data_IF_015817135332
#
_entry.id   IF_015817135332
#
_cell.length_a   1.000
_cell.length_b   1.000
_cell.length_c   1.000
_cell.angle_alpha   90.00
_cell.angle_beta   90.00
_cell.angle_gamma   90.00
#
_symmetry.space_group_name_H-M   'P 1'
#
loop_
_entity.id
_entity.type
_entity.pdbx_description
1 polymer ?
#
# COMPACT_ATOMS: atom_id res chain seq x y z
N UNK A 1 44.13 -39.81 -17.29
CA UNK A 1 44.03 -40.40 -15.72
C UNK A 1 43.60 -39.34 -14.81
N UNK A 2 42.89 -38.67 -14.57
CA UNK A 2 41.22 -39.26 -14.17
C UNK A 2 41.58 -39.35 -12.51
N UNK A 3 40.77 -37.80 -12.08
CA UNK A 3 39.89 -37.84 -11.10
C UNK A 3 38.52 -36.92 -10.73
N UNK A 4 37.84 -36.88 -11.24
CA UNK A 4 36.75 -36.11 -10.68
C UNK A 4 35.86 -36.09 -8.72
N UNK A 5 35.31 -35.94 -8.48
CA UNK A 5 34.26 -35.33 -7.28
C UNK A 5 34.93 -33.99 -6.64
N UNK A 6 34.10 -33.15 -6.30
CA UNK A 6 32.29 -33.19 -6.28
C UNK A 6 31.51 -31.97 -6.15
N UNK A 7 30.33 -32.11 -7.01
CA UNK A 7 29.76 -31.07 -6.63
C UNK A 7 28.92 -30.97 -5.13
N UNK A 8 29.08 -30.16 -4.40
CA UNK A 8 28.01 -30.17 -3.16
C UNK A 8 27.41 -28.42 -3.75
N UNK A 9 26.05 -28.41 -4.64
CA UNK A 9 25.09 -27.53 -5.07
C UNK A 9 24.30 -26.79 -3.46
N UNK A 10 24.76 -25.64 -3.61
CA UNK A 10 24.26 -24.78 -2.78
C UNK A 10 23.14 -24.32 -3.69
N UNK A 11 22.18 -24.71 -4.00
CA UNK A 11 20.63 -24.51 -3.78
C UNK A 11 20.69 -22.96 -2.94
N UNK A 12 20.71 -21.88 -3.09
CA UNK A 12 20.45 -20.93 -2.49
C UNK A 12 18.86 -20.53 -3.19
N UNK A 13 17.80 -20.80 -2.53
CA UNK A 13 16.52 -20.59 -3.12
C UNK A 13 16.74 -19.06 -2.95
N UNK A 14 16.64 -18.51 -3.69
CA UNK A 14 16.28 -16.86 -3.74
C UNK A 14 15.03 -16.80 -3.82
N UNK A 15 14.64 -16.59 -2.59
CA UNK A 15 12.98 -16.20 -2.05
C UNK A 15 12.41 -15.01 -3.93
N UNK A 16 11.49 -15.61 -4.55
CA UNK A 16 10.69 -15.11 -5.78
C UNK A 16 10.47 -14.13 -5.04
N UNK A 17 11.61 -13.15 -4.42
CA UNK A 17 10.84 -11.38 -4.45
C UNK A 17 11.10 -11.43 -5.40
N UNK A 18 9.50 -10.55 -6.32
CA UNK A 18 9.91 -9.65 -7.87
C UNK A 18 10.56 -8.27 -7.41
N UNK A 19 11.48 -8.38 -8.23
CA UNK A 19 12.28 -6.88 -7.77
C UNK A 19 11.65 -5.94 -7.73
N UNK A 20 12.16 -5.08 -6.79
CA UNK A 20 11.10 -3.87 -6.10
C UNK A 20 10.87 -2.96 -7.17
N UNK A 21 11.48 -2.50 -8.40
CA UNK A 21 11.17 -1.88 -9.61
C UNK A 21 10.07 -2.95 -10.53
N UNK A 22 10.31 -3.75 -10.88
CA UNK A 22 8.95 -4.80 -11.60
C UNK A 22 7.25 -4.88 -10.51
N UNK A 23 7.76 -4.33 -8.85
CA UNK A 23 6.52 -4.36 -8.54
C UNK A 23 6.04 -2.94 -8.46
N UNK A 24 6.98 -1.94 -8.78
CA UNK A 24 6.31 -0.83 -8.86
C UNK A 24 5.70 -0.49 -10.47
N UNK A 25 6.30 -1.16 -11.20
CA UNK A 25 5.88 -0.92 -12.79
C UNK A 25 4.44 -1.62 -13.23
N UNK A 26 4.14 -2.74 -12.28
CA UNK A 26 3.34 -3.49 -12.19
C UNK A 26 2.43 -2.79 -11.75
N UNK A 27 2.24 -2.36 -10.93
CA UNK A 27 1.18 -1.03 -10.13
C UNK A 27 0.92 -0.08 -10.71
N UNK A 28 1.52 0.48 -11.56
CA UNK A 28 1.09 1.43 -12.41
C UNK A 28 0.83 1.15 -13.63
N UNK A 29 1.19 0.24 -14.26
CA UNK A 29 0.31 -0.25 -15.42
C UNK A 29 -1.14 -0.90 -14.71
N UNK A 30 -1.35 -1.55 -13.79
CA UNK A 30 -2.33 -1.41 -13.46
C UNK A 30 -3.44 -0.47 -13.36
N UNK A 31 -3.08 0.55 -12.58
CA UNK A 31 -3.31 1.98 -12.36
C UNK A 31 -3.93 2.69 -13.83
N UNK A 32 -3.03 2.56 -14.57
CA UNK A 32 -3.18 3.30 -16.12
C UNK A 32 -4.81 2.34 -16.73
N UNK A 33 -4.45 1.11 -16.34
CA UNK A 33 -5.23 0.18 -16.52
C UNK A 33 -7.13 0.54 -16.35
N UNK A 34 -6.79 0.99 -15.23
CA UNK A 34 -8.17 1.19 -14.45
C UNK A 34 -8.66 2.37 -13.82
N UNK A 35 -7.53 3.33 -13.68
CA UNK A 35 -8.05 4.33 -13.41
C UNK A 35 -9.17 5.96 -13.94
N UNK A 36 -9.47 5.32 -15.31
CA UNK A 36 -11.04 6.02 -15.47
C UNK A 36 -11.93 4.90 -15.51
N UNK A 37 -13.36 5.06 -15.43
CA UNK A 37 -14.18 4.45 -15.49
C UNK A 37 -14.30 3.66 -16.41
N UNK A 38 -14.34 3.89 -17.70
CA UNK A 38 -14.35 3.29 -18.74
C UNK A 38 -13.58 2.03 -18.61
N UNK A 39 -12.35 2.31 -18.37
CA UNK A 39 -11.24 1.53 -18.58
C UNK A 39 -11.08 0.42 -17.58
N UNK A 40 -11.92 0.70 -16.65
CA UNK A 40 -11.79 -0.62 -15.45
C UNK A 40 -13.43 -0.84 -15.75
N UNK A 41 -14.71 -0.55 -15.93
CA UNK A 41 -15.42 -1.24 -16.79
C UNK A 41 -15.37 -2.41 -17.88
N UNK A 42 -14.81 -1.36 -18.66
CA UNK A 42 -14.18 -2.45 -19.89
C UNK A 42 -13.20 -3.57 -19.53
N UNK A 43 -12.59 -3.89 -18.15
CA UNK A 43 -11.53 -4.76 -17.69
C UNK A 43 -12.57 -5.69 -17.30
N UNK A 44 -13.33 -5.35 -16.67
CA UNK A 44 -14.49 -6.04 -15.91
C UNK A 44 -15.33 -7.02 -16.88
N UNK A 45 -15.70 -6.12 -17.93
CA UNK A 45 -16.48 -7.08 -18.96
C UNK A 45 -15.66 -8.08 -19.53
N UNK A 46 -13.90 -7.54 -19.55
CA UNK A 46 -13.49 -8.60 -20.03
C UNK A 46 -12.67 -9.92 -19.54
N UNK A 47 -12.43 -9.58 -17.63
CA UNK A 47 -12.27 -10.72 -17.11
C UNK A 47 -12.97 -11.15 -16.12
N UNK A 48 -13.75 -10.74 -16.14
CA UNK A 48 -14.56 -10.22 -14.77
C UNK A 48 -14.68 -9.39 -13.66
N UNK A 49 -15.03 -9.06 -12.23
CA UNK A 49 -15.05 -7.82 -11.25
C UNK A 49 -13.78 -8.85 -10.28
N UNK A 50 -14.11 -9.98 -10.28
CA UNK A 50 -13.00 -11.09 -9.43
C UNK A 50 -12.10 -10.92 -9.55
N UNK A 51 -11.63 -11.18 -10.73
CA UNK A 51 -10.19 -11.26 -11.59
C UNK A 51 -9.74 -10.50 -11.00
N UNK A 52 -10.26 -8.79 -11.74
CA UNK A 52 -9.64 -7.71 -11.61
C UNK A 52 -10.01 -7.06 -10.29
N UNK A 53 -10.32 -7.44 -9.26
CA UNK A 53 -10.25 -7.12 -7.77
C UNK A 53 -9.42 -7.92 -7.10
N UNK A 54 -9.63 -9.51 -7.53
CA UNK A 54 -7.97 -10.42 -7.20
C UNK A 54 -6.36 -9.56 -7.42
N UNK A 55 -6.42 -8.90 -8.61
CA UNK A 55 -5.25 -8.18 -9.26
C UNK A 55 -5.06 -7.09 -8.85
N UNK A 56 -5.60 -5.89 -8.54
CA UNK A 56 -5.87 -5.15 -7.15
C UNK A 56 -5.52 -5.44 -6.16
N UNK A 57 -6.08 -6.33 -5.65
CA UNK A 57 -5.81 -7.36 -4.09
C UNK A 57 -4.14 -7.63 -3.79
N UNK A 58 -3.88 -8.38 -5.03
CA UNK A 58 -2.70 -8.60 -5.29
C UNK A 58 -1.15 -7.56 -5.54
N UNK A 59 -1.64 -6.62 -6.43
CA UNK A 59 -1.08 -5.63 -6.53
C UNK A 59 -1.05 -4.87 -5.25
N UNK A 60 -1.82 -4.60 -4.26
CA UNK A 60 -1.98 -3.79 -3.20
C UNK A 60 -0.75 -4.45 -1.69
N UNK A 61 -1.04 -5.97 -1.93
CA UNK A 61 0.17 -6.69 -0.87
C UNK A 61 1.05 -6.64 -1.54
N UNK A 62 1.41 -6.37 -2.59
CA UNK A 62 3.01 -6.60 -3.27
C UNK A 62 3.72 -5.36 -2.52
N UNK A 63 2.93 -4.43 -3.05
CA UNK A 63 3.45 -2.51 -2.52
C UNK A 63 3.07 -2.47 -1.12
N UNK A 64 2.55 -3.60 -0.25
CA UNK A 64 2.50 -3.05 1.41
C UNK A 64 3.97 -4.14 1.50
N UNK A 65 4.05 -5.49 0.65
CA UNK A 65 5.34 -6.27 1.71
C UNK A 65 6.70 -5.46 0.78
N UNK A 66 6.74 -4.43 -0.08
CA UNK A 66 7.97 -3.42 -1.05
C UNK A 66 7.79 -2.72 0.31
N UNK A 67 7.24 -1.75 0.80
CA UNK A 67 7.39 -1.02 1.96
C UNK A 67 7.98 -1.76 3.16
N UNK A 68 7.55 -2.99 3.70
CA UNK A 68 7.89 -3.69 5.02
C UNK A 68 9.07 -3.87 5.07
N UNK A 69 9.52 -4.52 3.33
CA UNK A 69 10.84 -4.94 3.36
C UNK A 69 11.90 -3.73 2.91
N UNK A 70 11.60 -2.57 2.87
CA UNK A 70 12.34 -1.29 2.03
C UNK A 70 12.72 0.01 3.42
N UNK A 71 12.72 -0.44 4.40
CA UNK A 71 12.66 0.39 5.83
C UNK A 71 14.04 1.44 5.69
N UNK A 72 15.38 0.45 4.71
CA UNK A 72 16.50 1.46 4.61
C UNK A 72 16.12 2.45 3.32
N UNK A 73 15.30 2.45 2.66
CA UNK A 73 15.34 2.99 1.37
C UNK A 73 14.18 3.66 0.97
N UNK A 74 14.04 4.86 1.63
CA UNK A 74 13.00 5.62 1.69
C UNK A 74 12.48 6.07 0.57
N UNK A 75 13.21 6.71 -1.00
CA UNK A 75 12.37 7.02 -1.84
C UNK A 75 11.69 5.72 -2.41
N UNK A 76 12.53 4.51 -2.60
CA UNK A 76 11.28 3.55 -3.03
C UNK A 76 10.14 3.42 -1.76
N UNK A 77 9.96 3.42 -0.87
CA UNK A 77 8.94 3.29 0.14
C UNK A 77 7.97 4.69 -0.29
N UNK A 78 8.67 5.49 -0.36
CA UNK A 78 7.65 7.22 -1.43
C UNK A 78 7.22 6.51 -2.25
N UNK A 79 8.04 5.88 -3.26
CA UNK A 79 7.26 5.55 -4.37
C UNK A 79 6.25 4.43 -4.41
N UNK A 80 6.45 3.43 -3.47
CA UNK A 80 4.94 2.59 -3.37
C UNK A 80 4.10 2.89 -2.68
N UNK A 81 4.57 3.59 -1.39
CA UNK A 81 3.30 4.38 -0.65
C UNK A 81 2.64 5.49 -1.74
N UNK A 82 3.12 5.74 -3.27
CA UNK A 82 2.60 6.86 -4.21
C UNK A 82 2.08 5.96 -4.53
N UNK A 83 2.05 4.85 -5.15
CA UNK A 83 1.23 4.03 -6.19
C UNK A 83 0.10 3.90 -5.57
N UNK A 84 0.49 3.46 -4.28
CA UNK A 84 -0.88 2.58 -3.23
C UNK A 84 -1.57 3.95 -3.11
N UNK A 85 -1.32 5.19 -2.35
CA UNK A 85 -2.59 5.81 -2.62
C UNK A 85 -3.32 5.87 -3.92
N UNK A 86 -2.45 6.22 -5.12
CA UNK A 86 -3.36 6.20 -6.42
C UNK A 86 -4.30 5.49 -6.44
N UNK A 87 -4.16 4.14 -6.41
CA UNK A 87 -5.06 2.90 -6.28
C UNK A 87 -6.39 2.95 -5.50
N UNK A 88 -5.69 3.45 -4.49
CA UNK A 88 -6.81 3.58 -3.67
C UNK A 88 -8.16 4.97 -3.68
N UNK A 89 -7.50 6.03 -4.22
CA UNK A 89 -7.77 7.22 -4.47
C UNK A 89 -9.13 7.08 -6.05
N UNK A 90 -8.85 5.76 -6.23
CA UNK A 90 -9.95 5.57 -7.59
C UNK A 90 -11.31 5.44 -7.29
N UNK A 91 -12.27 6.33 -7.38
CA UNK A 91 -13.42 6.49 -7.01
C UNK A 91 -14.52 5.67 -7.12
N UNK A 92 -14.45 5.11 -8.39
CA UNK A 92 -15.37 3.80 -8.48
C UNK A 92 -14.89 2.36 -8.36
N UNK A 93 -13.81 2.40 -7.77
CA UNK A 93 -13.86 1.31 -6.96
C UNK A 93 -14.09 0.90 -5.36
N UNK A 94 -15.64 1.94 -5.27
CA UNK A 94 -16.20 1.96 -3.99
C UNK A 94 -16.88 0.64 -3.31
N UNK A 95 -16.59 0.54 -2.28
CA UNK A 95 -17.40 -0.99 -1.07
C UNK A 95 -15.78 -1.50 -0.65
N UNK A 96 -15.38 -1.31 -1.69
CA UNK A 96 -14.07 -2.62 -1.68
C UNK A 96 -12.87 -2.05 -0.93
N UNK A 97 -12.24 -1.31 -1.37
CA UNK A 97 -11.12 -0.88 -0.98
C UNK A 97 -10.80 -0.42 0.18
N UNK A 98 -11.32 0.09 1.27
CA UNK A 98 -10.93 0.14 3.00
C UNK A 98 -11.39 -1.26 3.36
N UNK A 99 -11.69 -1.96 3.61
CA UNK A 99 -12.00 -3.61 3.71
C UNK A 99 -10.84 -4.40 3.32
N UNK A 100 -10.43 -4.06 1.85
CA UNK A 100 -9.59 -5.09 1.32
C UNK A 100 -7.83 -4.11 2.18
N UNK A 101 -7.73 -3.03 1.75
CA UNK A 101 -6.69 -2.56 2.47
C UNK A 101 -6.81 -2.52 4.34
N UNK A 102 -7.60 -3.29 5.05
CA UNK A 102 -7.81 -3.67 6.05
C UNK A 102 -7.49 -5.54 6.25
N UNK A 103 -7.93 -6.02 5.08
CA UNK A 103 -7.96 -7.41 4.68
C UNK A 103 -6.35 -8.18 4.67
N UNK A 104 -5.65 -7.08 4.03
CA UNK A 104 -4.29 -7.13 3.42
C UNK A 104 -3.34 -6.75 4.63
N UNK A 105 -3.99 -6.06 5.77
CA UNK A 105 -3.14 -5.80 6.74
C UNK A 105 -1.86 -4.16 6.67
N UNK A 106 -2.76 -3.48 5.70
CA UNK A 106 -2.00 -2.34 5.45
C UNK A 106 -2.31 -1.42 6.77
N UNK A 107 -3.03 -1.75 7.31
CA UNK A 107 -3.29 -0.39 8.62
C UNK A 107 -2.10 0.22 8.88
N UNK A 108 -1.73 -1.14 9.90
CA UNK A 108 -0.51 -1.11 11.06
C UNK A 108 0.93 -0.54 9.76
N UNK A 109 0.81 -0.78 8.70
CA UNK A 109 1.94 -0.11 7.64
C UNK A 109 1.80 1.40 7.51
N UNK A 110 0.64 2.00 7.78
CA UNK A 110 0.17 3.41 7.40
C UNK A 110 0.65 4.13 8.75
N UNK A 111 -0.02 3.29 9.94
CA UNK A 111 0.60 4.06 10.98
C UNK A 111 2.17 4.00 11.57
N UNK A 112 2.89 2.98 10.98
CA UNK A 112 3.89 3.06 10.73
C UNK A 112 4.65 4.35 10.22
N UNK A 113 4.13 5.06 8.65
CA UNK A 113 4.13 5.82 7.67
C UNK A 113 4.39 7.03 8.31
N UNK A 114 3.40 7.52 9.61
CA UNK A 114 3.13 8.59 10.54
C UNK A 114 4.30 8.98 10.91
N UNK A 115 5.50 8.63 11.40
CA UNK A 115 7.25 8.96 11.55
C UNK A 115 7.50 9.00 10.58
N UNK A 116 7.52 8.73 8.76
CA UNK A 116 8.61 9.02 7.70
C UNK A 116 8.19 10.68 7.62
N UNK A 117 8.55 10.88 6.23
CA UNK A 117 9.33 11.54 5.78
C UNK A 117 7.62 12.76 5.51
N UNK A 118 7.70 14.26 5.32
CA UNK A 118 6.48 14.88 5.12
C UNK A 118 5.63 14.61 4.03
N UNK A 119 6.03 14.38 2.70
CA UNK A 119 5.54 13.50 1.44
C UNK A 119 4.51 12.40 1.97
N UNK A 120 5.32 11.42 2.62
CA UNK A 120 5.05 10.02 3.04
C UNK A 120 3.84 9.90 4.65
N UNK A 121 3.98 11.09 5.23
CA UNK A 121 3.38 10.99 6.42
C UNK A 121 2.12 11.75 5.93
N UNK A 122 1.79 13.05 5.35
CA UNK A 122 0.87 13.38 4.39
C UNK A 122 -0.02 12.17 4.07
N UNK A 123 0.39 11.37 3.32
CA UNK A 123 -0.35 10.78 2.06
C UNK A 123 -0.85 9.64 3.49
N UNK A 124 -0.02 8.88 4.52
CA UNK A 124 -0.52 8.24 5.67
C UNK A 124 -1.63 8.80 6.35
N UNK A 125 -1.68 9.65 6.34
CA UNK A 125 -2.74 10.69 7.60
C UNK A 125 -3.88 10.43 6.41
N UNK A 126 -4.15 10.92 5.42
CA UNK A 126 -4.87 11.42 4.37
C UNK A 126 -5.98 9.71 4.34
N UNK A 127 -5.00 8.82 4.11
CA UNK A 127 -5.36 7.33 3.86
C UNK A 127 -5.85 6.91 5.00
N UNK A 128 -5.10 7.09 6.16
CA UNK A 128 -6.21 6.77 7.48
C UNK A 128 -7.24 7.05 7.91
N UNK A 129 -7.32 8.44 7.18
CA UNK A 129 -8.72 9.68 7.51
C UNK A 129 -9.51 9.43 6.79
N UNK A 130 -9.74 8.84 5.76
CA UNK A 130 -10.87 8.19 4.73
C UNK A 130 -10.90 6.51 5.18
N UNK A 131 -9.70 5.67 5.79
CA UNK A 131 -10.19 4.68 6.21
C UNK A 131 -11.57 4.62 7.58
N UNK A 132 -11.41 5.42 8.47
CA UNK A 132 -11.57 5.78 10.01
C UNK A 132 -13.44 5.75 9.41
N UNK A 133 -13.58 6.45 8.46
CA UNK A 133 -14.75 6.72 8.15
C UNK A 133 -15.90 5.41 8.54
N UNK A 134 -14.96 4.22 8.05
CA UNK A 134 -15.92 2.78 7.79
C UNK A 134 -15.39 1.92 8.93
N UNK A 135 -13.82 1.62 9.13
CA UNK A 135 -12.99 0.97 9.64
C UNK A 135 -12.48 1.58 11.04
N UNK A 136 -13.00 2.58 11.94
CA UNK A 136 -12.67 3.15 13.06
C UNK A 136 -11.42 2.16 13.92
N UNK A 137 -12.34 1.19 14.13
CA UNK A 137 -11.65 -0.13 15.21
C UNK A 137 -10.43 -0.49 14.66
N UNK A 138 -10.65 -0.65 13.46
CA UNK A 138 -8.84 -1.41 12.69
C UNK A 138 -7.62 -0.11 13.15
N UNK A 139 -8.12 1.39 12.59
CA UNK A 139 -7.20 2.10 12.92
C UNK A 139 -7.09 2.44 13.97
N UNK A 140 -7.88 2.07 15.09
CA UNK A 140 -7.16 2.33 16.40
C UNK A 140 -6.84 1.15 17.10
N UNK A 141 -7.35 -0.47 16.94
CA UNK A 141 -6.75 -1.65 16.81
C UNK A 141 -5.03 -1.60 16.48
N UNK A 142 -4.89 -0.79 15.66
CA UNK A 142 -3.48 -0.57 14.57
C UNK A 142 -2.50 0.32 15.63
N UNK A 143 -2.96 0.94 16.78
CA UNK A 143 -2.08 1.81 17.68
C UNK A 143 -2.03 3.51 16.78
N UNK A 144 -3.08 3.68 16.02
CA UNK A 144 -2.25 5.00 15.39
C UNK A 144 -3.47 6.25 16.06
N UNK A 145 -3.64 5.87 17.29
CA UNK A 145 -4.17 7.31 18.25
C UNK A 145 -2.79 8.21 18.56
N UNK A 146 -2.12 7.36 19.07
CA UNK A 146 -1.14 8.50 19.61
C UNK A 146 -0.07 8.98 18.33
N UNK A 147 0.24 8.63 17.63
CA UNK A 147 0.73 9.16 16.54
C UNK A 147 0.19 10.43 15.90
N UNK A 148 -1.11 10.04 15.78
CA UNK A 148 -2.42 10.81 15.30
C UNK A 148 -2.09 12.45 16.52
N UNK A 149 -2.35 11.87 17.21
CA UNK A 149 -2.56 13.19 18.43
C UNK A 149 -1.19 14.21 18.29
N UNK A 150 0.36 13.18 17.91
CA UNK A 150 1.76 14.33 17.68
C UNK A 150 1.04 15.05 16.27
N UNK A 151 0.32 14.38 15.50
CA UNK A 151 0.39 14.65 13.96
C UNK A 151 -0.41 16.61 14.25
N UNK A 152 -1.66 16.56 15.47
CA UNK A 152 -1.95 17.80 15.59
C UNK A 152 -1.26 18.93 15.56
N UNK A 153 -0.18 18.84 16.04
CA UNK A 153 0.67 19.85 16.03
C UNK A 153 1.80 20.09 15.02
N UNK A 154 1.33 19.23 13.71
CA UNK A 154 2.28 19.46 12.49
C UNK A 154 2.39 20.53 11.81
N UNK A 155 3.34 21.25 11.32
CA UNK A 155 3.54 22.32 10.32
C UNK A 155 2.59 22.34 9.46
N UNK A 156 2.44 21.08 8.68
CA UNK A 156 1.47 21.10 7.35
C UNK A 156 0.06 20.66 7.77
N UNK A 157 -0.41 21.91 7.53
CA UNK A 157 -2.03 22.31 7.36
C UNK A 157 -2.76 20.95 7.05
N UNK A 158 -2.61 20.07 6.24
CA UNK A 158 -2.98 19.06 5.76
C UNK A 158 -3.19 18.14 6.49
N UNK A 159 -1.66 17.83 6.70
CA UNK A 159 -1.21 16.61 7.67
C UNK A 159 -2.31 16.81 9.58
N UNK A 160 -2.15 17.81 9.83
CA UNK A 160 -2.94 18.32 10.92
C UNK A 160 -4.52 18.55 10.55
N UNK A 161 -5.06 18.29 9.84
CA UNK A 161 -6.21 18.84 9.01
C UNK A 161 -6.78 16.58 9.08
N UNK A 162 -5.80 16.25 8.49
CA UNK A 162 -6.72 14.53 8.55
C UNK A 162 -5.97 14.14 9.90
N UNK A 163 -4.90 14.32 10.49
CA UNK A 163 -5.09 13.73 11.94
C UNK A 163 -6.49 14.03 12.95
N UNK A 164 -6.36 15.37 12.91
CA UNK A 164 -7.54 16.03 13.63
C UNK A 164 -9.00 15.31 12.97
N UNK A 165 -9.08 15.30 11.82
CA UNK A 165 -9.81 14.57 11.25
C UNK A 165 -10.54 12.68 11.05
N UNK A 166 -9.31 12.20 11.72
CA UNK A 166 -9.09 10.67 12.12
C UNK A 166 -9.66 10.76 13.51
N UNK A 167 -9.19 11.44 14.18
CA UNK A 167 -9.40 11.85 15.96
C UNK A 167 -10.98 12.25 16.41
N UNK A 168 -11.77 12.37 15.44
CA UNK A 168 -13.18 12.96 15.51
C UNK A 168 -14.39 11.65 15.18
N UNK A 169 -14.11 10.92 14.21
CA UNK A 169 -14.89 9.82 13.86
C UNK A 169 -15.25 9.06 15.36
#
# INVERSE_FOLDING_TARGET
>A
MGSAGSRSDAVGTRDEHPLPQAVLVKAARLFDGIHTKEAYDHQVQQRGLDAVETDIAAVMADLRNLMASTRDQQQLRTHAMMQLWKLLTIEHLEGAKGQKAVDIGLVPVLVEQLSGCDEVQKIAALFLSGLAIHHAEAVVDAGAVLPLVQLVSSHDDNVREAAIGVLCI
#
